data_IF_854430327444
#
_entry.id   IF_854430327444
#
_cell.length_a   1.000
_cell.length_b   1.000
_cell.length_c   1.000
_cell.angle_alpha   90.00
_cell.angle_beta   90.00
_cell.angle_gamma   90.00
#
_symmetry.space_group_name_H-M   'P 1'
#
loop_
_entity.id
_entity.type
_entity.pdbx_description
1 polymer ?
#
# COMPACT_ATOMS: atom_id res chain seq x y z
N UNK A 1 -38.38 18.63 66.53
CA UNK A 1 -37.54 17.80 67.79
C UNK A 1 -36.75 16.88 67.22
N UNK A 2 -35.40 16.51 68.05
CA UNK A 2 -34.34 15.78 67.16
C UNK A 2 -33.84 14.58 68.20
N UNK A 3 -33.34 13.72 67.58
CA UNK A 3 -32.54 12.77 67.95
C UNK A 3 -33.25 11.81 69.20
N UNK A 4 -32.78 10.28 69.75
CA UNK A 4 -31.31 9.62 68.66
C UNK A 4 -31.15 8.61 68.24
N UNK A 5 -29.88 8.06 67.61
CA UNK A 5 -29.42 6.98 67.31
C UNK A 5 -29.75 5.77 68.05
N UNK A 6 -29.99 4.17 67.48
CA UNK A 6 -29.04 3.53 67.62
C UNK A 6 -28.76 2.30 66.44
N UNK A 7 -27.72 1.70 66.48
CA UNK A 7 -27.75 0.82 65.07
C UNK A 7 -27.73 -0.50 65.53
N UNK A 8 -27.62 -1.53 64.84
CA UNK A 8 -27.00 -2.85 64.74
C UNK A 8 -27.46 -3.73 63.43
N UNK A 9 -26.49 -4.84 63.39
CA UNK A 9 -26.54 -5.56 62.00
C UNK A 9 -27.71 -6.60 62.19
N UNK A 10 -28.24 -7.26 60.89
CA UNK A 10 -28.32 -8.40 60.66
C UNK A 10 -28.66 -8.99 59.40
N UNK A 11 -27.85 -9.91 58.64
CA UNK A 11 -28.07 -10.72 57.06
C UNK A 11 -28.68 -11.21 56.95
N UNK A 12 -29.49 -11.88 55.94
CA UNK A 12 -30.02 -12.93 55.30
C UNK A 12 -30.85 -12.76 54.27
N UNK A 13 -30.52 -12.71 52.85
CA UNK A 13 -30.83 -13.82 51.62
C UNK A 13 -32.41 -13.63 51.67
N UNK A 14 -32.91 -13.00 50.11
CA UNK A 14 -33.17 -14.26 49.10
C UNK A 14 -33.64 -13.68 48.02
N UNK A 15 -33.63 -13.74 46.70
CA UNK A 15 -32.45 -14.36 45.47
C UNK A 15 -33.02 -13.78 44.10
N UNK A 16 -32.21 -14.18 43.36
CA UNK A 16 -31.98 -14.85 41.84
C UNK A 16 -32.97 -14.01 41.26
N UNK A 17 -32.96 -13.03 39.90
CA UNK A 17 -33.31 -14.29 38.67
C UNK A 17 -32.22 -13.24 37.67
N UNK A 18 -31.47 -14.06 36.64
CA UNK A 18 -31.26 -13.85 34.87
C UNK A 18 -30.23 -12.52 34.78
N UNK A 19 -29.27 -12.56 34.38
CA UNK A 19 -28.27 -11.78 33.16
C UNK A 19 -26.92 -12.77 32.98
N UNK A 20 -26.95 -13.15 32.06
CA UNK A 20 -24.99 -13.62 32.06
C UNK A 20 -24.75 -12.53 31.32
N UNK A 21 -23.44 -11.71 32.13
CA UNK A 21 -22.12 -11.10 32.53
C UNK A 21 -21.14 -11.91 32.42
N UNK A 22 -20.87 -12.41 30.76
CA UNK A 22 -19.14 -13.09 30.69
C UNK A 22 -18.28 -11.99 31.20
N UNK A 23 -18.08 -12.21 32.73
CA UNK A 23 -16.91 -11.62 32.98
C UNK A 23 -16.07 -12.68 32.44
N UNK A 24 -15.10 -12.22 31.36
CA UNK A 24 -13.62 -13.19 31.42
C UNK A 24 -12.83 -13.27 32.83
N UNK A 25 -12.34 -14.70 33.43
CA UNK A 25 -11.31 -14.30 34.53
C UNK A 25 -9.73 -13.82 33.72
N UNK A 26 -9.19 -12.69 34.79
CA UNK A 26 -8.32 -12.39 34.56
C UNK A 26 -7.44 -13.39 35.34
N UNK A 27 -6.89 -14.75 35.10
CA UNK A 27 -6.50 -15.64 35.01
C UNK A 27 -4.71 -14.70 35.44
N UNK A 28 -4.01 -14.59 36.00
CA UNK A 28 -2.50 -14.81 36.56
C UNK A 28 -2.02 -15.90 36.48
N UNK A 29 -1.42 -15.69 35.35
CA UNK A 29 -0.07 -16.92 34.94
C UNK A 29 1.07 -15.92 34.49
N UNK A 30 1.89 -16.29 35.86
CA UNK A 30 3.50 -15.07 35.74
C UNK A 30 3.95 -15.85 34.42
N UNK A 31 4.12 -15.95 33.43
CA UNK A 31 5.04 -16.27 32.52
C UNK A 31 6.21 -15.24 32.27
N UNK A 32 7.70 -15.94 33.20
CA UNK A 32 8.64 -14.92 33.12
C UNK A 32 9.36 -14.75 31.61
N UNK A 33 9.17 -14.10 30.66
CA UNK A 33 9.50 -14.27 29.43
C UNK A 33 9.07 -12.74 28.88
N UNK A 34 10.11 -11.63 29.20
CA UNK A 34 10.16 -10.69 28.59
C UNK A 34 10.84 -11.12 27.04
N UNK A 35 10.00 -11.60 26.40
CA UNK A 35 10.38 -11.77 25.46
C UNK A 35 9.86 -10.24 24.50
N UNK A 36 10.25 -9.33 24.12
CA UNK A 36 10.54 -8.22 23.45
C UNK A 36 10.46 -8.99 21.49
N UNK A 37 9.12 -9.42 21.49
CA UNK A 37 8.73 -9.71 20.51
C UNK A 37 8.13 -8.88 19.55
N UNK A 38 9.52 -8.31 18.83
CA UNK A 38 9.39 -7.78 17.76
C UNK A 38 8.38 -7.92 17.03
N UNK A 39 7.51 -7.63 16.77
CA UNK A 39 5.76 -8.59 15.54
C UNK A 39 6.62 -7.76 14.17
N UNK A 40 6.88 -8.35 13.94
CA UNK A 40 7.28 -8.22 12.37
C UNK A 40 6.43 -8.03 11.57
N UNK A 41 6.19 -6.42 10.73
CA UNK A 41 5.00 -5.79 10.21
C UNK A 41 5.09 -6.73 8.77
N UNK A 42 3.55 -6.91 8.96
CA UNK A 42 3.12 -7.87 7.38
C UNK A 42 3.73 -6.86 6.41
N UNK A 43 4.69 -7.43 5.14
CA UNK A 43 5.08 -6.84 4.08
C UNK A 43 4.29 -6.31 3.08
N UNK A 44 3.05 -7.12 2.97
CA UNK A 44 2.48 -6.18 1.98
C UNK A 44 1.02 -6.39 2.32
N UNK A 45 0.09 -5.80 2.47
CA UNK A 45 -1.46 -5.70 2.67
C UNK A 45 -2.26 -5.92 1.16
N UNK A 46 -3.47 -6.10 1.46
CA UNK A 46 -4.14 -5.97 0.64
C UNK A 46 -5.44 -5.22 -0.05
N UNK A 47 -6.43 -4.46 -0.48
CA UNK A 47 -6.94 -3.08 -0.27
C UNK A 47 -7.94 -3.56 -1.77
N UNK A 48 -9.03 -3.05 -1.21
CA UNK A 48 -10.23 -2.73 -2.89
C UNK A 48 -10.36 -1.16 -3.08
N UNK A 49 -11.01 -1.54 -4.31
CA UNK A 49 -11.40 0.06 -4.86
C UNK A 49 -10.35 0.79 -5.65
N UNK A 50 -10.97 2.21 -5.39
CA UNK A 50 -10.44 3.23 -6.47
C UNK A 50 -8.87 3.59 -5.90
N UNK A 51 -8.22 3.40 -7.18
CA UNK A 51 -6.66 4.33 -6.75
C UNK A 51 -6.20 4.69 -8.23
N UNK A 52 -5.35 4.84 -7.89
CA UNK A 52 -3.82 5.01 -9.54
C UNK A 52 -3.00 3.85 -9.62
N UNK A 53 -3.11 4.11 -10.86
CA UNK A 53 -2.02 2.97 -11.42
C UNK A 53 -0.73 3.43 -12.48
N UNK A 54 0.35 4.04 -11.76
CA UNK A 54 1.53 4.13 -12.58
C UNK A 54 2.34 2.76 -12.83
N UNK A 55 2.29 1.51 -12.39
CA UNK A 55 2.87 0.60 -13.26
C UNK A 55 2.98 0.57 -15.00
N UNK A 56 2.62 1.27 -15.35
CA UNK A 56 2.30 1.54 -16.80
C UNK A 56 2.32 3.15 -17.31
N UNK A 57 2.59 3.76 -16.17
CA UNK A 57 3.07 5.11 -16.55
C UNK A 57 4.92 5.08 -17.41
N UNK A 58 4.63 5.94 -18.63
CA UNK A 58 5.54 5.61 -19.96
C UNK A 58 6.28 7.56 -19.87
N UNK A 59 5.74 8.54 -18.77
CA UNK A 59 5.71 10.03 -18.68
C UNK A 59 5.80 10.21 -17.90
N UNK A 60 7.06 10.28 -16.97
CA UNK A 60 7.42 10.53 -15.45
C UNK A 60 8.61 11.91 -16.16
N UNK A 61 8.29 12.86 -15.73
CA UNK A 61 8.92 14.08 -15.48
C UNK A 61 9.51 13.93 -14.32
N UNK A 62 10.56 14.95 -14.08
CA UNK A 62 11.59 14.89 -13.25
C UNK A 62 11.41 16.31 -12.68
N UNK A 63 11.17 17.03 -11.20
CA UNK A 63 11.12 17.62 -10.44
C UNK A 63 11.87 17.75 -9.19
N UNK A 64 13.45 18.14 -9.25
CA UNK A 64 13.77 18.53 -8.24
C UNK A 64 14.29 16.35 -7.74
N UNK A 65 13.84 16.04 -6.36
CA UNK A 65 14.17 14.71 -5.75
C UNK A 65 13.10 13.86 -6.35
N UNK A 66 12.02 14.58 -6.81
CA UNK A 66 10.52 13.78 -7.04
C UNK A 66 10.40 13.47 -8.39
N UNK A 67 9.65 13.14 -9.22
CA UNK A 67 8.71 12.23 -10.37
C UNK A 67 7.23 12.41 -10.37
N UNK A 68 6.99 13.08 -11.65
CA UNK A 68 5.38 13.72 -11.76
C UNK A 68 5.07 12.34 -12.98
N UNK A 69 4.50 11.60 -12.17
CA UNK A 69 4.34 10.60 -13.57
C UNK A 69 2.36 10.56 -14.15
N UNK A 70 1.97 10.65 -14.60
CA UNK A 70 0.38 10.52 -15.67
C UNK A 70 0.42 9.03 -15.38
N UNK A 71 -1.01 8.97 -14.55
CA UNK A 71 -1.30 7.77 -14.21
C UNK A 71 -2.84 7.10 -14.60
N UNK A 72 -3.19 6.08 -14.88
CA UNK A 72 -4.34 5.50 -14.75
C UNK A 72 -5.32 5.49 -13.60
N UNK A 73 -6.44 5.62 -13.93
CA UNK A 73 -7.42 5.49 -12.72
C UNK A 73 -8.17 4.29 -12.97
N UNK A 74 -8.28 3.57 -12.17
CA UNK A 74 -8.65 1.89 -12.08
C UNK A 74 -9.79 1.70 -10.21
N UNK A 75 -10.43 1.29 -10.36
CA UNK A 75 -11.33 0.74 -9.23
C UNK A 75 -11.48 -1.10 -9.61
N UNK A 76 -10.37 -1.42 -8.38
CA UNK A 76 -9.84 -3.23 -8.15
C UNK A 76 -8.93 -3.50 -7.04
N UNK A 77 -9.23 -4.68 -6.72
CA UNK A 77 -8.24 -4.93 -5.61
C UNK A 77 -6.84 -4.72 -5.89
N UNK A 78 -5.78 -4.44 -4.89
CA UNK A 78 -4.39 -3.80 -5.13
C UNK A 78 -3.53 -4.05 -4.22
N UNK A 79 -2.62 -4.08 -4.15
CA UNK A 79 -1.53 -4.03 -2.43
C UNK A 79 -1.10 -2.80 -2.40
N UNK A 80 -0.56 -2.50 -1.17
CA UNK A 80 -0.02 -1.68 -0.44
C UNK A 80 1.72 -2.49 0.16
N UNK A 81 2.60 -1.73 -0.01
CA UNK A 81 3.86 -2.83 0.71
C UNK A 81 3.97 -1.71 1.71
N UNK A 82 3.75 -2.26 3.19
CA UNK A 82 4.04 -1.40 3.66
C UNK A 82 5.02 -0.43 4.51
N UNK A 83 6.18 -1.33 3.75
CA UNK A 83 7.76 -0.13 4.02
C UNK A 83 7.27 1.06 3.06
N UNK A 84 6.76 1.10 1.76
CA UNK A 84 6.50 2.35 1.25
C UNK A 84 5.50 3.59 1.35
N UNK A 85 4.27 2.86 2.19
CA UNK A 85 3.84 4.13 3.11
C UNK A 85 4.15 5.41 3.58
N UNK A 86 3.86 6.57 2.52
CA UNK A 86 4.75 7.88 2.87
C UNK A 86 3.58 8.93 3.85
N UNK A 87 2.06 8.59 4.71
CA UNK A 87 1.52 8.94 5.57
C UNK A 87 1.66 8.19 7.01
N UNK A 88 2.75 8.77 7.77
CA UNK A 88 3.59 8.39 8.93
C UNK A 88 2.32 8.12 9.83
N UNK A 89 1.48 8.38 10.03
CA UNK A 89 0.32 8.28 10.97
C UNK A 89 -0.43 6.44 10.67
N UNK A 90 -0.75 6.98 9.28
CA UNK A 90 -1.13 5.37 8.73
C UNK A 90 -0.19 4.36 8.33
N UNK A 91 1.23 4.24 8.44
CA UNK A 91 2.19 3.34 8.51
C UNK A 91 1.97 2.92 9.63
N UNK A 92 2.69 4.17 10.42
CA UNK A 92 2.81 3.31 12.19
C UNK A 92 1.54 2.48 12.31
N UNK A 93 0.25 2.78 12.07
CA UNK A 93 -1.27 2.13 12.59
C UNK A 93 -0.86 0.65 11.86
N UNK A 94 -0.69 0.76 10.25
CA UNK A 94 -0.72 -0.47 9.90
C UNK A 94 -0.10 -1.39 10.30
N UNK A 95 1.40 -0.91 10.53
CA UNK A 95 2.87 -1.54 10.31
C UNK A 95 2.81 -2.59 12.16
N UNK A 96 1.31 -1.51 13.15
CA UNK A 96 1.33 -1.91 14.25
C UNK A 96 0.27 -3.27 14.27
N UNK A 97 -0.57 -3.19 13.54
CA UNK A 97 -2.12 -4.36 13.09
C UNK A 97 -1.80 -4.73 12.04
N UNK A 98 -1.49 -5.22 11.79
CA UNK A 98 -0.93 -5.83 9.76
C UNK A 98 0.45 -6.76 10.72
N UNK A 99 0.42 -8.14 11.54
CA UNK A 99 2.17 -8.33 11.45
C UNK A 99 2.27 -9.68 11.05
N UNK A 100 3.03 -10.54 10.84
CA UNK A 100 3.17 -11.61 10.16
C UNK A 100 2.66 -12.68 10.95
N UNK A 101 2.44 -12.42 12.32
CA UNK A 101 2.10 -13.08 13.37
C UNK A 101 0.43 -12.95 13.68
N UNK A 102 0.05 -11.82 13.10
CA UNK A 102 -1.38 -11.70 13.30
C UNK A 102 -1.89 -10.33 11.47
N UNK A 103 -1.82 -11.58 10.68
CA UNK A 103 -2.12 -10.69 9.68
C UNK A 103 -3.28 -10.32 8.90
N UNK A 104 -3.09 -9.08 8.32
CA UNK A 104 -4.57 -8.45 7.74
C UNK A 104 -5.04 -9.35 6.57
N UNK A 105 -6.37 -9.40 6.61
CA UNK A 105 -7.43 -9.57 5.37
C UNK A 105 -7.13 -8.56 4.86
N UNK A 106 -7.93 -8.81 3.61
CA UNK A 106 -8.87 -7.85 2.46
C UNK A 106 -9.17 -6.48 3.05
N UNK A 107 -8.81 -5.53 3.33
CA UNK A 107 -9.56 -3.82 3.70
C UNK A 107 -9.10 -3.65 4.97
N UNK A 108 -8.30 -5.13 5.68
CA UNK A 108 -8.88 -4.40 7.06
C UNK A 108 -7.52 -3.52 7.66
N UNK A 109 -6.18 -3.36 6.73
CA UNK A 109 -5.21 -2.93 7.11
C UNK A 109 -5.73 -1.08 7.58
N UNK A 110 -5.22 -0.36 7.94
CA UNK A 110 -6.19 1.54 8.27
C UNK A 110 -5.29 2.03 7.01
N UNK A 111 -4.27 1.89 6.18
CA UNK A 111 -4.23 2.51 4.96
C UNK A 111 -5.23 2.00 3.78
N UNK A 112 -6.19 0.94 4.27
CA UNK A 112 -7.02 0.67 2.85
C UNK A 112 -7.98 2.06 3.22
N UNK A 113 -8.56 1.74 4.19
CA UNK A 113 -9.61 3.01 5.13
C UNK A 113 -8.75 4.30 4.23
N UNK A 114 -7.86 4.93 4.66
CA UNK A 114 -6.94 5.76 4.36
C UNK A 114 -7.28 6.00 3.10
N UNK A 115 -6.94 5.10 1.69
CA UNK A 115 -7.11 5.31 0.20
C UNK A 115 -8.59 5.51 -0.03
N UNK A 116 -9.83 4.63 0.31
CA UNK A 116 -10.81 4.37 0.17
C UNK A 116 -11.85 6.08 0.35
N UNK A 117 -11.02 6.28 1.58
CA UNK A 117 -12.26 7.64 2.46
C UNK A 117 -10.81 9.10 1.74
N UNK A 118 -10.10 8.87 0.93
CA UNK A 118 -9.29 10.26 0.63
C UNK A 118 -8.78 11.31 1.79
N UNK A 119 -8.35 10.15 2.99
CA UNK A 119 -8.00 10.47 3.73
C UNK A 119 -6.42 10.89 4.53
N UNK A 120 -5.62 9.68 3.43
CA UNK A 120 -4.28 9.71 2.99
C UNK A 120 -3.60 10.70 2.99
N UNK A 121 -2.67 11.19 3.92
CA UNK A 121 -1.70 12.45 4.20
C UNK A 121 -0.77 12.29 4.08
N UNK A 122 -0.10 13.55 3.18
CA UNK A 122 1.54 13.38 3.04
C UNK A 122 1.95 14.62 2.78
N UNK A 123 2.43 14.90 3.66
CA UNK A 123 3.51 16.41 4.33
C UNK A 123 2.24 17.36 4.37
N UNK A 124 1.05 17.10 5.28
CA UNK A 124 0.05 17.97 5.15
C UNK A 124 -1.36 17.83 4.45
N UNK A 125 -1.11 17.77 3.67
CA UNK A 125 -1.85 17.63 2.40
C UNK A 125 -2.58 16.05 2.27
N UNK A 126 -3.67 15.93 2.53
CA UNK A 126 -5.08 14.87 1.72
C UNK A 126 -4.80 14.52 0.35
N UNK A 127 -4.48 13.69 -0.27
CA UNK A 127 -4.99 12.99 -1.63
C UNK A 127 -6.27 12.23 -1.69
N UNK A 128 -7.11 12.35 -2.65
CA UNK A 128 -8.24 11.49 -3.12
C UNK A 128 -7.69 10.23 -4.12
N UNK A 129 -6.44 10.58 -4.68
CA UNK A 129 -6.01 9.32 -4.99
C UNK A 129 -4.67 8.84 -4.60
N UNK A 130 -4.27 7.82 -4.62
CA UNK A 130 -2.87 7.30 -4.04
C UNK A 130 -2.54 6.05 -5.27
N UNK A 131 -1.47 6.05 -5.69
CA UNK A 131 -1.15 4.83 -6.54
C UNK A 131 -0.44 4.22 -5.36
N UNK A 132 -0.75 2.83 -5.97
CA UNK A 132 -0.77 1.33 -5.55
C UNK A 132 -0.09 0.15 -6.34
N UNK A 133 0.05 -0.37 -5.72
CA UNK A 133 0.12 -1.75 -7.02
C UNK A 133 -1.11 -2.96 -7.40
N UNK A 134 -1.87 -2.44 -8.48
CA UNK A 134 -2.14 -3.77 -9.28
C UNK A 134 -2.00 -5.24 -9.75
N UNK A 135 -2.33 -5.83 -9.66
CA UNK A 135 -2.78 -7.03 -10.34
C UNK A 135 -2.84 -7.42 -11.70
N UNK A 136 -3.75 -6.34 -12.39
CA UNK A 136 -3.59 -6.14 -14.11
C UNK A 136 -2.26 -5.29 -14.30
N UNK A 137 -1.86 -4.56 -13.25
CA UNK A 137 -0.79 -3.79 -14.00
C UNK A 137 0.78 -4.57 -13.75
N UNK A 138 0.86 -5.82 -12.92
CA UNK A 138 1.58 -7.07 -13.12
C UNK A 138 1.40 -7.68 -14.43
N UNK A 139 0.15 -8.01 -14.53
CA UNK A 139 0.05 -8.80 -16.11
C UNK A 139 0.86 -7.72 -17.10
N UNK A 140 0.73 -6.67 -17.53
CA UNK A 140 1.28 -5.90 -18.13
C UNK A 140 2.75 -5.71 -18.08
N UNK A 141 3.45 -5.71 -16.91
CA UNK A 141 4.37 -6.18 -16.56
C UNK A 141 5.33 -7.21 -17.02
N UNK A 142 4.45 -8.52 -16.91
CA UNK A 142 4.74 -9.61 -17.30
C UNK A 142 5.29 -9.71 -18.75
N UNK A 143 3.91 -9.08 -19.72
CA UNK A 143 4.34 -9.10 -20.95
C UNK A 143 5.15 -8.23 -21.71
N UNK A 144 5.60 -7.32 -20.71
CA UNK A 144 7.21 -6.24 -21.32
C UNK A 144 8.18 -6.97 -21.20
N UNK A 145 9.15 -6.57 -21.71
CA UNK A 145 10.44 -7.49 -22.01
C UNK A 145 11.33 -6.71 -20.96
N UNK A 146 10.71 -7.57 -19.57
CA UNK A 146 12.11 -6.44 -18.47
C UNK A 146 13.78 -6.52 -18.53
N UNK A 147 14.42 -5.75 -18.19
CA UNK A 147 15.90 -5.79 -18.28
C UNK A 147 16.32 -4.94 -17.69
N UNK A 148 17.45 -5.94 -16.64
CA UNK A 148 18.42 -4.72 -15.72
C UNK A 148 19.15 -3.78 -16.15
N UNK A 149 19.11 -2.66 -15.64
CA UNK A 149 19.46 -1.34 -15.54
C UNK A 149 20.58 -0.91 -14.54
N UNK A 150 21.61 -1.34 -14.47
CA UNK A 150 22.84 -0.99 -13.19
C UNK A 150 23.51 0.33 -14.08
N UNK A 151 23.03 1.21 -13.53
CA UNK A 151 23.81 2.59 -13.87
C UNK A 151 25.51 2.99 -13.97
N UNK A 152 25.71 1.95 -13.39
CA UNK A 152 27.29 1.91 -12.77
C UNK A 152 27.90 0.66 -13.63
N UNK A 153 27.17 -0.32 -14.59
CA UNK A 153 27.67 -0.93 -15.34
C UNK A 153 28.41 -0.07 -16.77
N UNK A 154 29.56 -0.55 -17.05
CA UNK A 154 30.37 0.15 -18.40
C UNK A 154 29.72 -0.13 -19.88
N UNK A 155 29.60 1.27 -19.88
CA UNK A 155 28.46 0.75 -21.04
C UNK A 155 27.38 1.33 -21.30
N UNK A 156 26.63 1.49 -20.19
CA UNK A 156 25.42 1.75 -19.45
C UNK A 156 24.69 3.21 -20.54
N UNK A 157 23.59 3.21 -20.94
CA UNK A 157 22.66 3.97 -21.57
C UNK A 157 21.59 3.60 -21.33
N UNK A 158 20.75 5.04 -20.88
CA UNK A 158 19.24 4.54 -19.98
C UNK A 158 19.37 5.87 -18.91
N UNK A 159 18.52 6.10 -18.04
CA UNK A 159 18.01 7.21 -16.98
C UNK A 159 18.61 7.25 -16.28
N UNK A 160 19.73 7.69 -15.40
CA UNK A 160 20.18 7.98 -13.78
C UNK A 160 19.24 7.65 -12.78
N UNK A 161 18.10 7.76 -13.32
CA UNK A 161 17.14 7.94 -11.67
C UNK A 161 16.30 7.04 -12.27
N UNK A 162 15.03 6.59 -11.42
CA UNK A 162 13.43 6.06 -11.47
C UNK A 162 12.53 6.40 -10.35
N UNK A 163 11.46 6.09 -11.02
CA UNK A 163 10.37 6.73 -10.57
C UNK A 163 9.86 5.30 -9.02
N UNK A 164 10.14 5.57 -7.33
CA UNK A 164 8.97 5.00 -7.04
C UNK A 164 7.90 5.41 -6.82
N UNK A 165 6.19 4.82 -7.79
CA UNK A 165 4.81 5.45 -7.41
C UNK A 165 4.23 4.23 -6.39
N UNK A 166 5.03 3.36 -5.61
CA UNK A 166 4.00 2.59 -4.76
C UNK A 166 3.50 3.82 -3.49
N UNK A 167 2.26 3.88 -2.95
CA UNK A 167 1.72 4.51 -2.11
C UNK A 167 2.38 6.16 -2.31
N UNK A 168 2.40 6.44 -3.22
CA UNK A 168 3.03 7.55 -4.04
C UNK A 168 1.36 8.51 -4.27
N UNK A 169 1.25 9.75 -3.46
CA UNK A 169 0.01 11.20 -3.24
C UNK A 169 -0.57 11.32 -4.53
N UNK A 170 -1.67 11.64 -4.92
CA UNK A 170 -1.67 12.03 -6.78
C UNK A 170 -2.85 12.98 -6.66
N UNK A 171 -2.69 13.45 -7.96
CA UNK A 171 -4.11 14.81 -7.87
C UNK A 171 -5.22 14.20 -9.44
N UNK A 172 -6.27 14.52 -9.33
CA UNK A 172 -6.76 14.58 -10.82
C UNK A 172 -6.60 15.80 -11.78
N UNK A 173 -5.63 15.21 -12.37
CA UNK A 173 -5.24 16.27 -13.85
C UNK A 173 -6.78 16.63 -14.68
N UNK A 174 -7.33 17.49 -13.97
CA UNK A 174 -8.78 17.23 -15.33
C UNK A 174 -8.51 18.08 -17.00
N UNK A 175 -7.54 18.56 -16.48
CA UNK A 175 -6.76 18.65 -18.46
C UNK A 175 -5.79 18.22 -18.78
N UNK A 176 -5.62 16.82 -18.60
CA UNK A 176 -4.42 16.10 -19.06
C UNK A 176 -4.95 15.95 -20.44
N UNK A 177 -3.45 16.15 -20.65
CA UNK A 177 -3.53 15.89 -22.25
C UNK A 177 -3.44 14.47 -22.81
N UNK A 178 -3.95 13.53 -22.07
CA UNK A 178 -3.77 11.96 -22.07
C UNK A 178 -5.13 11.95 -21.15
N UNK A 179 -6.39 12.02 -21.92
CA UNK A 179 -7.56 10.95 -21.16
C UNK A 179 -7.41 9.74 -20.63
N UNK A 180 -6.94 9.10 -20.52
CA UNK A 180 -6.81 7.67 -20.09
C UNK A 180 -5.66 7.27 -18.88
N UNK A 181 -4.92 8.77 -18.98
CA UNK A 181 -3.76 8.66 -17.83
C UNK A 181 -4.28 10.17 -16.89
N UNK A 182 -5.37 10.48 -16.37
CA UNK A 182 -5.84 11.53 -15.66
C UNK A 182 -5.56 11.93 -14.31
N UNK A 183 -4.71 10.98 -13.72
CA UNK A 183 -4.14 11.01 -12.47
C UNK A 183 -2.49 11.61 -12.68
N UNK A 184 -2.30 12.57 -11.80
CA UNK A 184 -0.72 13.06 -11.74
C UNK A 184 0.30 12.68 -9.93
N UNK A 185 0.80 12.10 -10.46
CA UNK A 185 0.95 10.84 -8.86
C UNK A 185 2.59 11.79 -8.56
N UNK A 186 3.46 11.89 -7.37
CA UNK A 186 4.25 12.50 -6.85
C UNK A 186 5.24 11.65 -6.35
N UNK A 187 5.79 10.75 -7.33
CA UNK A 187 6.47 9.61 -7.19
C UNK A 187 7.71 9.73 -6.79
N UNK A 188 8.55 9.22 -5.99
CA UNK A 188 10.59 9.16 -5.60
C UNK A 188 11.30 9.33 -6.22
N UNK A 189 11.86 9.87 -6.70
CA UNK A 189 12.86 9.54 -7.40
C UNK A 189 14.36 8.38 -6.28
N UNK A 190 14.88 7.81 -6.96
CA UNK A 190 15.70 7.07 -6.64
C UNK A 190 17.10 6.71 -8.00
N UNK A 191 18.63 6.72 -7.66
CA UNK A 191 19.10 6.66 -8.36
C UNK A 191 19.94 5.23 -8.05
N UNK A 192 19.64 4.43 -7.83
CA UNK A 192 19.98 3.22 -8.05
C UNK A 192 19.51 2.35 -8.30
N UNK A 193 20.32 0.90 -8.74
CA UNK A 193 19.54 0.19 -9.93
C UNK A 193 18.31 -0.11 -9.89
N UNK A 194 17.47 -0.76 -11.22
CA UNK A 194 16.50 -0.83 -10.97
C UNK A 194 15.81 -1.84 -12.45
N UNK A 195 14.68 -2.29 -12.87
CA UNK A 195 14.41 -2.98 -13.87
C UNK A 195 13.49 -1.90 -14.83
N UNK A 196 14.03 -1.85 -15.93
CA UNK A 196 13.43 -1.59 -17.23
C UNK A 196 12.66 -2.14 -17.86
N UNK A 197 11.87 -2.00 -18.63
CA UNK A 197 10.38 -2.86 -19.51
C UNK A 197 10.73 -2.44 -20.41
N UNK A 198 10.64 -3.36 -21.60
CA UNK A 198 10.30 -3.23 -23.10
C UNK A 198 11.60 -2.98 -23.57
N UNK A 199 13.08 -4.08 -23.09
CA UNK A 199 14.09 -3.98 -23.35
C UNK A 199 14.82 -2.50 -23.04
N UNK A 200 13.95 -1.50 -22.69
CA UNK A 200 15.02 0.18 -22.12
C UNK A 200 14.94 0.54 -20.93
N UNK A 201 15.93 0.66 -20.59
CA UNK A 201 16.43 1.73 -19.34
C UNK A 201 15.69 3.56 -18.96
N UNK A 202 15.24 3.65 -20.00
CA UNK A 202 14.83 4.73 -20.13
C UNK A 202 12.72 4.62 -20.49
N UNK A 203 12.28 5.31 -20.41
CA UNK A 203 10.93 5.59 -21.09
C UNK A 203 10.77 6.77 -22.50
N UNK A 204 9.65 6.50 -23.02
CA UNK A 204 9.79 7.27 -24.32
C UNK A 204 9.93 8.77 -24.19
N UNK A 205 10.63 9.62 -25.21
CA UNK A 205 11.28 10.45 -25.23
C UNK A 205 12.21 11.09 -24.27
N UNK A 206 12.91 10.11 -23.39
CA UNK A 206 14.09 10.11 -22.47
C UNK A 206 13.22 10.90 -20.79
N UNK A 207 12.54 10.53 -20.74
CA UNK A 207 11.79 10.89 -19.34
C UNK A 207 12.19 9.31 -18.22
N UNK A 208 12.24 9.75 -17.09
CA UNK A 208 12.45 8.48 -15.96
C UNK A 208 11.70 7.34 -15.92
N UNK A 209 11.50 6.22 -16.18
CA UNK A 209 10.75 5.29 -15.58
C UNK A 209 10.19 5.38 -14.05
N UNK A 210 8.50 4.65 -13.99
CA UNK A 210 8.18 3.90 -12.85
C UNK A 210 8.74 2.68 -13.07
N UNK A 211 9.40 2.12 -11.84
CA UNK A 211 9.94 0.55 -11.62
C UNK A 211 9.92 0.28 -10.33
N UNK A 212 10.83 -0.37 -10.35
CA UNK A 212 11.11 -0.93 -8.85
C UNK A 212 12.64 -1.24 -8.73
N UNK A 213 13.10 -1.69 -7.68
CA UNK A 213 14.69 -1.94 -7.55
C UNK A 213 15.06 -3.32 -8.35
N UNK A 214 16.70 -3.30 -8.54
CA UNK A 214 16.37 -4.30 -9.47
C UNK A 214 16.69 -6.11 -8.69
N UNK A 215 17.06 -5.23 -7.13
CA UNK A 215 16.79 -6.55 -6.19
C UNK A 215 15.17 -6.94 -6.34
N UNK A 216 14.31 -6.86 -6.68
CA UNK A 216 12.65 -7.29 -6.50
C UNK A 216 12.94 -8.40 -7.54
N UNK A 217 13.57 -8.15 -8.75
CA UNK A 217 13.23 -9.45 -9.88
C UNK A 217 14.33 -10.64 -9.90
N UNK A 218 13.54 -12.10 -9.91
CA UNK A 218 14.97 -12.81 -10.52
C UNK A 218 15.06 -13.05 -12.15
N UNK A 219 15.67 -12.80 -12.56
CA UNK A 219 16.07 -12.46 -14.12
C UNK A 219 16.35 -13.77 -14.27
N UNK A 220 16.76 -15.14 -13.72
CA UNK A 220 16.81 -16.13 -14.00
C UNK A 220 15.63 -17.14 -14.19
N UNK A 221 14.97 -17.20 -13.23
CA UNK A 221 13.74 -17.62 -13.03
C UNK A 221 12.25 -17.11 -13.09
N UNK A 222 12.78 -15.87 -13.87
CA UNK A 222 11.99 -14.75 -14.54
C UNK A 222 10.62 -14.48 -13.26
N UNK A 223 10.43 -14.36 -12.32
CA UNK A 223 9.52 -13.96 -11.02
C UNK A 223 9.90 -12.95 -10.14
N UNK A 224 8.93 -12.63 -9.10
CA UNK A 224 9.85 -12.13 -7.62
C UNK A 224 9.89 -12.77 -6.74
N UNK A 225 11.38 -12.80 -6.10
CA UNK A 225 11.55 -14.09 -5.22
C UNK A 225 10.89 -14.34 -3.68
N UNK A 226 9.99 -13.34 -4.02
CA UNK A 226 9.21 -13.36 -2.70
C UNK A 226 7.47 -13.70 -3.06
N UNK A 227 7.15 -14.32 -2.06
CA UNK A 227 5.22 -14.34 -2.19
C UNK A 227 4.57 -12.75 -2.45
N UNK A 228 4.24 -13.05 -3.45
CA UNK A 228 3.05 -11.73 -4.37
C UNK A 228 1.98 -12.37 -3.55
N UNK A 229 1.21 -12.49 -2.95
CA UNK A 229 -0.77 -12.33 -2.84
C UNK A 229 -1.02 -12.16 -4.19
N UNK A 230 -1.89 -13.29 -3.93
CA UNK A 230 -2.78 -13.03 -5.59
C UNK A 230 -2.05 -13.70 -7.08
N UNK A 231 -0.84 -13.69 -6.92
CA UNK A 231 0.11 -13.84 -7.93
C UNK A 231 -0.62 -15.08 -8.88
N UNK A 232 -0.92 -16.22 -8.14
CA UNK A 232 -0.86 -17.75 -8.79
C UNK A 232 -2.13 -17.46 -9.08
N UNK A 233 -3.66 -16.53 -9.10
CA UNK A 233 -4.66 -16.49 -9.74
C UNK A 233 -4.82 -15.57 -10.50
N UNK A 234 -4.11 -14.72 -11.02
CA UNK A 234 -3.82 -13.90 -12.14
C UNK A 234 -3.71 -13.78 -13.65
N UNK A 235 -3.05 -15.08 -13.79
CA UNK A 235 -2.55 -15.79 -15.12
C UNK A 235 -3.89 -15.62 -15.87
N UNK A 236 -4.80 -15.66 -15.40
CA UNK A 236 -6.14 -16.02 -16.27
C UNK A 236 -6.58 -14.43 -16.18
N UNK A 237 -6.29 -12.99 -16.08
CA UNK A 237 -6.85 -12.01 -15.61
C UNK A 237 -6.54 -10.60 -16.51
N UNK A 238 -5.05 -11.24 -17.66
CA UNK A 238 -4.22 -9.91 -17.96
C UNK A 238 -5.47 -10.06 -19.66
N UNK A 239 -6.20 -8.87 -19.30
CA UNK A 239 -7.14 -8.81 -20.85
C UNK A 239 -6.16 -7.09 -20.51
N UNK A 240 -6.43 -6.59 -21.89
CA UNK A 240 -5.83 -5.54 -21.86
C UNK A 240 -6.69 -4.15 -20.89
N UNK A 241 -5.19 -3.12 -20.66
CA UNK A 241 -5.43 -1.70 -19.75
C UNK A 241 -6.71 -1.30 -20.79
N UNK A 242 -7.28 -0.30 -19.64
CA UNK A 242 -8.16 0.66 -19.70
C UNK A 242 -8.96 1.27 -19.01
N UNK A 243 -8.90 3.08 -19.02
CA UNK A 243 -9.07 3.64 -17.29
C UNK A 243 -10.37 3.66 -17.40
N UNK A 244 -10.99 3.51 -16.60
CA UNK A 244 -12.48 3.08 -15.99
C UNK A 244 -12.70 5.21 -16.52
N UNK A 245 -14.11 5.04 -17.27
CA UNK A 245 -15.02 6.36 -17.38
C UNK A 245 -14.89 7.32 -16.47
N UNK A 246 -14.43 9.18 -16.98
CA UNK A 246 -14.66 9.94 -16.34
C UNK A 246 -16.42 10.30 -15.54
N UNK A 247 -16.21 10.35 -14.11
CA UNK A 247 -18.26 10.93 -13.71
C UNK A 247 -18.50 11.96 -14.86
N UNK A 248 -19.84 11.39 -14.89
CA UNK A 248 -20.57 12.88 -15.90
C UNK A 248 -20.24 14.28 -15.06
N UNK A 249 -20.04 14.93 -15.60
CA UNK A 249 -20.45 16.87 -15.26
C UNK A 249 -21.86 17.08 -14.97
#
# INVERSE_FOLDING_TARGET
>A
MASPFLAITCIIWIAMIYGPICLAEVSENTDDGTHNIIDVPQKLVVCTGWHALCSASTNCTMHGDKAYCDCMRVNETHIVETSEIQDTVVKNLTQAKCTEKHPCDVDQAPVCNAIKYGQYEVGGVKYDWVSTYSYRGWCSLLMMNLTACDQNATGYTGDMYWAVCDAAPCTENRNSSNPDMPLSCQCRAKNTPFVGVNKNCTCDNGGIISSFSLGAWDFRNNTYPFPMPGYEYVQGACAPLKSDPSPPR
#
